data_IF_632883646136
#
_entry.id   IF_632883646136
#
_cell.length_a   1.000
_cell.length_b   1.000
_cell.length_c   1.000
_cell.angle_alpha   90.00
_cell.angle_beta   90.00
_cell.angle_gamma   90.00
#
_symmetry.space_group_name_H-M   'P 1'
#
loop_
_entity.id
_entity.type
_entity.pdbx_description
1 polymer ?
#
# COMPACT_ATOMS: atom_id res chain seq x y z
N UNK A 1 -23.70 21.20 9.82
CA UNK A 1 -22.57 21.50 10.05
C UNK A 1 -21.90 22.25 9.61
N UNK A 2 -21.66 22.29 8.13
CA UNK A 2 -20.57 23.59 7.55
C UNK A 2 -21.48 24.93 7.34
N UNK A 3 -22.58 24.66 7.16
CA UNK A 3 -23.19 26.06 7.27
C UNK A 3 -23.34 26.76 8.74
N UNK A 4 -23.12 26.30 10.05
CA UNK A 4 -22.98 26.67 11.00
C UNK A 4 -21.44 27.31 11.22
N UNK A 5 -20.46 26.53 10.68
CA UNK A 5 -19.00 26.84 10.65
C UNK A 5 -18.56 28.30 9.67
N UNK A 6 -19.10 28.67 8.56
CA UNK A 6 -19.55 29.45 8.18
C UNK A 6 -20.17 30.85 8.45
N UNK A 7 -21.17 31.21 8.86
CA UNK A 7 -21.64 31.88 10.21
C UNK A 7 -21.18 32.31 11.23
N UNK A 8 -19.89 31.15 11.67
CA UNK A 8 -19.60 31.22 12.89
C UNK A 8 -18.17 32.23 12.58
N UNK A 9 -17.59 32.19 11.54
CA UNK A 9 -16.15 32.63 10.69
C UNK A 9 -17.05 34.18 11.02
N UNK A 10 -18.08 34.23 10.05
CA UNK A 10 -18.46 35.86 9.94
C UNK A 10 -18.75 36.48 10.96
N UNK A 11 -19.60 35.67 12.00
CA UNK A 11 -19.66 36.32 13.41
C UNK A 11 -18.05 36.43 14.18
N UNK A 12 -17.12 35.99 14.02
CA UNK A 12 -16.05 36.58 14.54
C UNK A 12 -15.21 37.37 13.76
N UNK A 13 -15.59 37.56 12.77
CA UNK A 13 -15.23 38.94 11.89
C UNK A 13 -16.19 39.74 12.70
N UNK A 14 -17.22 39.96 12.09
CA UNK A 14 -17.69 41.05 12.82
C UNK A 14 -18.00 41.38 14.11
N UNK A 15 -18.33 40.60 14.79
CA UNK A 15 -18.17 41.07 16.38
C UNK A 15 -16.82 41.66 16.88
N UNK A 16 -15.89 41.37 16.28
CA UNK A 16 -14.37 41.71 16.77
C UNK A 16 -14.49 42.70 16.80
N UNK A 17 -13.57 43.55 18.02
CA UNK A 17 -13.11 44.69 18.40
C UNK A 17 -11.96 45.61 17.08
N UNK A 18 -11.47 44.48 16.94
CA UNK A 18 -9.96 44.51 15.57
C UNK A 18 -10.68 45.44 14.26
N UNK A 19 -9.94 45.76 13.42
CA UNK A 19 -9.81 46.00 12.14
C UNK A 19 -10.34 44.40 11.37
N UNK A 20 -10.96 44.91 10.55
CA UNK A 20 -10.87 43.27 9.16
C UNK A 20 -10.11 42.68 9.00
N UNK A 21 -9.07 43.57 8.47
CA UNK A 21 -7.78 43.43 8.18
C UNK A 21 -6.93 42.21 9.25
N UNK A 22 -6.72 42.74 10.86
CA UNK A 22 -6.12 41.85 11.46
C UNK A 22 -6.72 41.04 12.32
N UNK A 23 -8.15 41.22 11.88
CA UNK A 23 -9.22 39.75 12.76
C UNK A 23 -9.16 38.17 11.60
N UNK A 24 -9.11 38.37 10.65
CA UNK A 24 -9.01 37.38 9.56
C UNK A 24 -7.74 37.00 9.32
N UNK A 25 -6.09 37.45 9.83
CA UNK A 25 -5.06 37.05 10.05
C UNK A 25 -5.12 36.00 11.18
N UNK A 26 -5.91 36.46 12.37
CA UNK A 26 -6.08 35.95 13.55
C UNK A 26 -7.02 35.02 13.71
N UNK A 27 -8.09 34.25 12.61
CA UNK A 27 -8.92 33.25 12.90
C UNK A 27 -8.20 32.16 11.78
N UNK A 28 -7.89 31.22 12.29
CA UNK A 28 -7.57 29.65 11.51
C UNK A 28 -8.61 28.52 11.31
N UNK A 29 -9.36 28.94 10.03
CA UNK A 29 -10.10 27.34 9.79
C UNK A 29 -9.09 26.32 8.94
N UNK A 30 -9.40 25.14 9.53
CA UNK A 30 -9.21 24.06 8.95
C UNK A 30 -9.81 22.63 8.51
N UNK A 31 -9.70 22.59 7.30
CA UNK A 31 -10.21 21.89 6.50
C UNK A 31 -9.76 20.01 6.06
N UNK A 32 -10.55 19.29 6.12
CA UNK A 32 -9.54 18.40 6.06
C UNK A 32 -9.17 17.86 4.13
N UNK A 33 -9.94 18.89 3.08
CA UNK A 33 -9.57 18.52 1.48
C UNK A 33 -9.48 20.34 1.16
N UNK A 34 -8.39 20.25 0.43
CA UNK A 34 -8.80 21.61 -0.50
C UNK A 34 -9.73 22.16 -0.96
N UNK A 35 -10.59 21.46 -1.53
CA UNK A 35 -11.90 21.38 -1.79
C UNK A 35 -12.76 21.36 -0.68
N UNK A 36 -13.10 21.63 0.27
CA UNK A 36 -13.39 21.63 1.20
C UNK A 36 -13.25 22.91 2.06
N UNK A 37 -11.54 23.39 1.87
CA UNK A 37 -11.48 24.95 2.39
C UNK A 37 -11.90 25.90 1.05
N UNK A 38 -12.24 25.71 -0.42
CA UNK A 38 -12.59 26.28 -1.11
C UNK A 38 -14.52 26.50 -1.14
N UNK A 39 -14.40 25.21 -1.28
CA UNK A 39 -16.06 25.32 -0.85
C UNK A 39 -16.62 26.56 0.46
N UNK A 40 -15.79 26.53 1.11
CA UNK A 40 -15.88 27.19 2.56
C UNK A 40 -16.12 28.86 2.40
N UNK A 41 -15.07 29.16 1.66
CA UNK A 41 -14.61 30.20 1.30
C UNK A 41 -15.52 30.36 -0.08
N UNK A 42 -16.09 29.96 -0.96
CA UNK A 42 -17.22 30.41 -1.44
C UNK A 42 -18.61 30.40 -0.61
N UNK A 43 -18.79 30.18 -0.01
CA UNK A 43 -19.92 30.35 1.10
C UNK A 43 -20.39 31.68 1.60
N UNK A 44 -18.51 31.38 2.15
CA UNK A 44 -18.29 32.95 3.29
C UNK A 44 -18.78 34.22 2.34
N UNK A 45 -18.22 34.12 0.63
CA UNK A 45 -18.36 34.57 0.20
C UNK A 45 -19.95 35.62 -0.35
N UNK A 46 -20.41 34.20 -0.64
CA UNK A 46 -21.69 34.12 -0.98
C UNK A 46 -22.70 34.42 -0.21
N UNK A 47 -22.43 34.57 1.30
CA UNK A 47 -23.28 35.27 2.35
C UNK A 47 -23.04 36.42 2.52
N UNK A 48 -21.40 37.17 2.68
CA UNK A 48 -21.19 38.43 2.72
C UNK A 48 -22.18 39.23 1.33
N UNK A 49 -22.21 38.68 0.10
CA UNK A 49 -22.67 39.72 -1.05
C UNK A 49 -24.56 39.40 -0.74
N UNK A 50 -24.70 38.15 -0.01
CA UNK A 50 -26.23 38.39 0.39
C UNK A 50 -26.75 39.64 1.53
N UNK A 51 -25.64 39.68 2.58
CA UNK A 51 -25.89 40.27 3.65
C UNK A 51 -25.55 41.76 3.45
N UNK A 52 -24.56 42.32 2.14
CA UNK A 52 -24.38 43.59 1.82
C UNK A 52 -25.72 44.02 0.61
N UNK A 53 -26.41 42.86 0.02
CA UNK A 53 -27.50 43.30 -0.96
C UNK A 53 -28.80 43.41 0.21
N UNK A 54 -29.37 42.48 0.89
CA UNK A 54 -30.26 42.29 1.66
C UNK A 54 -30.18 42.91 3.52
N UNK A 55 -30.77 43.83 3.69
CA UNK A 55 -30.72 44.70 4.38
C UNK A 55 -31.71 44.48 5.85
N UNK A 56 -33.08 43.13 5.67
CA UNK A 56 -33.45 42.23 6.50
C UNK A 56 -32.37 41.35 6.87
N UNK A 57 -31.69 41.16 6.13
CA UNK A 57 -30.60 39.77 6.66
C UNK A 57 -29.60 40.38 7.47
N UNK A 58 -29.35 41.73 7.31
CA UNK A 58 -28.26 41.82 8.15
C UNK A 58 -28.98 42.46 9.59
N UNK A 59 -30.20 42.93 9.95
CA UNK A 59 -31.26 43.46 10.83
C UNK A 59 -31.43 41.86 11.59
N UNK A 60 -31.62 40.95 10.89
CA UNK A 60 -31.70 39.45 11.99
C UNK A 60 -29.92 39.48 12.38
N UNK A 61 -29.25 39.99 12.33
CA UNK A 61 -27.75 39.39 12.78
C UNK A 61 -27.81 39.97 14.34
N UNK A 62 -27.63 38.62 14.95
CA UNK A 62 -27.30 39.43 16.68
C UNK A 62 -26.01 40.18 16.82
N UNK A 63 -25.91 41.43 16.42
CA UNK A 63 -24.51 42.11 16.52
C UNK A 63 -24.99 43.46 17.05
N UNK A 64 -23.92 44.04 17.75
CA UNK A 64 -24.54 45.22 18.45
C UNK A 64 -23.59 46.10 17.28
N UNK A 65 -23.85 46.18 16.24
CA UNK A 65 -23.08 47.46 15.40
C UNK A 65 -23.95 48.05 14.63
N UNK A 66 -23.68 49.18 13.91
CA UNK A 66 -24.58 49.99 13.36
C UNK A 66 -24.79 49.55 11.85
N UNK A 67 -25.76 49.85 10.77
CA UNK A 67 -25.55 49.11 10.06
C UNK A 67 -24.59 49.80 8.74
N UNK A 68 -24.12 50.72 8.94
CA UNK A 68 -23.36 51.07 8.14
C UNK A 68 -21.89 50.49 8.15
N UNK A 69 -21.60 50.68 9.76
CA UNK A 69 -19.79 49.39 10.42
C UNK A 69 -20.18 47.93 9.76
N UNK A 70 -21.21 47.88 9.86
CA UNK A 70 -21.85 46.20 9.60
C UNK A 70 -21.61 46.49 7.62
N UNK A 71 -21.79 47.36 7.30
CA UNK A 71 -21.76 46.96 5.63
C UNK A 71 -19.78 47.78 5.38
N UNK A 72 -19.68 48.58 5.96
CA UNK A 72 -17.98 48.65 6.12
C UNK A 72 -16.98 47.52 6.24
N UNK A 73 -17.49 46.38 7.08
CA UNK A 73 -16.64 45.47 7.60
C UNK A 73 -16.93 44.54 6.60
N UNK A 74 -17.88 44.45 6.18
CA UNK A 74 -18.43 43.11 4.95
C UNK A 74 -17.47 43.69 3.59
N UNK A 75 -17.79 45.06 3.42
CA UNK A 75 -17.06 45.63 2.08
C UNK A 75 -15.48 45.15 2.21
N UNK A 76 -14.90 45.37 3.55
CA UNK A 76 -13.48 44.95 3.62
C UNK A 76 -13.41 43.93 4.09
N UNK A 77 -14.32 42.80 4.36
CA UNK A 77 -13.82 41.52 4.25
C UNK A 77 -13.93 40.61 2.52
N UNK A 78 -15.15 41.37 2.11
CA UNK A 78 -15.43 40.88 0.96
C UNK A 78 -14.01 41.01 -0.15
N UNK A 79 -13.41 42.44 -0.27
CA UNK A 79 -11.83 42.35 -0.78
C UNK A 79 -10.78 41.60 -0.20
N UNK A 80 -10.68 40.88 1.16
CA UNK A 80 -9.45 40.72 1.55
C UNK A 80 -10.14 39.36 1.75
N UNK A 81 -11.13 38.27 1.27
CA UNK A 81 -11.61 37.04 1.94
C UNK A 81 -10.12 35.83 1.32
N UNK A 82 -9.90 36.20 0.15
CA UNK A 82 -8.94 35.77 -0.34
C UNK A 82 -7.09 35.53 0.34
N UNK A 83 -6.87 36.36 1.38
CA UNK A 83 -6.02 36.01 2.19
C UNK A 83 -6.69 35.77 3.59
N UNK A 84 -7.88 34.98 3.66
CA UNK A 84 -8.34 34.12 4.78
C UNK A 84 -7.37 33.16 4.92
N UNK A 85 -7.26 32.80 6.13
CA UNK A 85 -6.61 31.19 6.73
C UNK A 85 -7.61 30.35 7.12
N UNK A 86 -8.32 30.03 5.58
CA UNK A 86 -9.26 28.63 5.55
C UNK A 86 -8.48 27.96 4.91
N UNK A 87 -7.92 26.88 5.24
CA UNK A 87 -6.92 26.39 4.33
C UNK A 87 -7.07 24.24 5.17
N UNK A 88 -6.25 23.52 4.28
CA UNK A 88 -6.14 22.45 5.02
C UNK A 88 -5.03 22.20 6.43
N UNK A 89 -5.24 21.33 6.62
CA UNK A 89 -4.14 20.96 8.02
C UNK A 89 -2.88 21.21 7.13
N UNK A 90 -2.63 19.97 6.73
CA UNK A 90 -0.90 20.49 5.72
C UNK A 90 -1.02 21.97 4.83
N UNK A 91 -1.75 22.57 4.28
CA UNK A 91 -1.17 23.73 3.95
C UNK A 91 -1.26 24.94 4.80
N UNK A 92 -1.83 24.55 6.21
CA UNK A 92 -1.42 25.59 7.28
C UNK A 92 0.37 25.48 8.21
N UNK A 93 0.63 23.83 8.27
CA UNK A 93 1.10 23.56 8.84
C UNK A 93 2.57 23.70 7.77
N UNK A 94 2.13 23.81 6.82
CA UNK A 94 3.27 24.28 5.71
C UNK A 94 3.98 25.66 5.10
N UNK A 95 2.86 26.72 5.52
CA UNK A 95 2.95 27.82 5.80
C UNK A 95 3.72 28.50 7.28
N UNK A 96 3.71 27.80 8.09
CA UNK A 96 4.21 27.92 9.31
C UNK A 96 5.65 27.08 8.90
N UNK A 97 6.38 26.10 8.46
CA UNK A 97 7.45 25.66 8.18
C UNK A 97 8.26 26.97 7.48
N UNK A 98 7.95 27.56 6.27
CA UNK A 98 7.85 28.51 5.65
C UNK A 98 8.70 29.92 6.36
N UNK A 99 7.32 30.33 7.68
CA UNK A 99 7.93 31.17 8.37
C UNK A 99 9.07 30.86 9.36
N UNK A 100 9.48 29.83 9.65
CA UNK A 100 9.83 29.17 10.83
C UNK A 100 10.89 28.10 10.79
N UNK A 101 10.57 27.89 9.21
CA UNK A 101 11.69 26.33 9.21
C UNK A 101 13.41 26.67 9.97
N UNK A 102 14.15 28.14 9.79
CA UNK A 102 15.29 27.96 10.19
C UNK A 102 15.48 27.94 11.75
N UNK A 103 14.26 27.99 12.32
CA UNK A 103 14.53 27.09 14.08
C UNK A 103 14.55 25.88 14.04
N UNK A 104 14.23 25.33 13.01
CA UNK A 104 14.59 23.90 13.08
C UNK A 104 15.13 23.09 12.00
N UNK A 105 16.23 23.89 11.33
CA UNK A 105 17.15 23.43 9.83
C UNK A 105 16.50 23.16 8.99
N UNK A 106 15.23 23.64 8.49
CA UNK A 106 14.08 23.23 7.51
C UNK A 106 14.54 24.85 6.49
N UNK A 107 15.09 24.19 5.52
CA UNK A 107 15.10 25.66 4.60
C UNK A 107 13.59 26.28 3.96
N UNK A 108 13.47 27.51 4.13
CA UNK A 108 12.12 28.07 3.81
C UNK A 108 11.70 27.73 1.99
N UNK A 109 12.62 27.28 1.48
CA UNK A 109 12.54 26.74 -0.05
C UNK A 109 12.34 25.75 0.08
N UNK A 110 11.93 24.58 0.91
CA UNK A 110 11.67 23.30 0.81
C UNK A 110 10.31 23.34 0.28
N UNK A 111 9.79 21.76 -0.48
CA UNK A 111 9.18 21.53 -1.04
C UNK A 111 8.66 20.27 -0.59
N UNK A 112 7.20 19.96 -0.51
CA UNK A 112 6.84 18.45 -0.29
C UNK A 112 7.31 17.84 -1.38
N UNK A 113 7.84 16.69 -0.65
CA UNK A 113 8.49 15.97 -1.42
C UNK A 113 7.21 15.02 -2.00
N UNK A 114 7.28 14.39 -3.52
CA UNK A 114 5.99 14.09 -4.22
C UNK A 114 6.44 12.22 -3.86
N UNK A 115 5.11 11.37 -3.82
CA UNK A 115 5.01 9.86 -3.07
C UNK A 115 6.70 9.12 -4.11
N UNK A 116 6.42 9.90 -5.50
CA UNK A 116 7.69 8.89 -6.32
C UNK A 116 8.49 9.21 -5.61
N UNK A 117 9.24 10.74 -5.04
CA UNK A 117 10.47 11.32 -5.24
C UNK A 117 11.20 10.70 -3.70
N UNK A 118 10.15 10.25 -2.84
CA UNK A 118 9.98 9.89 -1.53
C UNK A 118 10.50 8.22 -1.41
N UNK A 119 9.76 7.37 -2.29
CA UNK A 119 10.00 6.38 -3.42
C UNK A 119 11.24 6.42 -3.47
N UNK A 120 11.56 6.86 -4.12
CA UNK A 120 12.95 6.65 -4.78
C UNK A 120 13.98 6.70 -4.24
N UNK A 121 13.69 7.72 -2.49
CA UNK A 121 14.97 8.08 -1.89
C UNK A 121 15.09 6.77 -0.99
N UNK A 122 13.99 6.31 -0.65
CA UNK A 122 13.68 5.17 0.34
C UNK A 122 14.74 4.02 -0.20
N UNK A 123 14.26 3.64 -1.99
CA UNK A 123 14.91 2.36 -2.91
C UNK A 123 16.35 2.85 -2.27
N UNK A 124 17.19 4.17 -2.66
CA UNK A 124 18.34 4.59 -2.66
C UNK A 124 18.81 4.81 -1.45
N UNK A 125 18.49 4.91 -0.60
CA UNK A 125 18.75 4.68 1.40
C UNK A 125 18.84 2.70 1.29
N UNK A 126 17.96 2.21 0.83
CA UNK A 126 18.08 0.67 1.42
C UNK A 126 19.38 0.08 0.23
N UNK A 127 19.28 0.48 -1.09
CA UNK A 127 20.39 -0.42 -1.85
C UNK A 127 22.09 0.39 -1.48
N UNK A 128 22.15 1.75 -0.78
CA UNK A 128 23.00 2.36 -0.12
C UNK A 128 23.41 1.26 1.17
N UNK A 129 22.65 1.17 1.73
CA UNK A 129 22.52 0.87 3.60
C UNK A 129 23.13 -0.94 3.25
N UNK A 130 22.58 -1.56 2.12
CA UNK A 130 23.23 -3.11 1.63
C UNK A 130 24.51 -3.19 1.15
N UNK A 131 24.48 -1.91 0.25
CA UNK A 131 26.47 -1.86 -0.35
C UNK A 131 27.14 -1.40 0.93
N UNK A 132 27.00 -0.66 2.17
CA UNK A 132 27.54 -0.93 3.05
C UNK A 132 27.50 -1.67 3.83
N UNK A 133 26.40 -3.06 4.53
CA UNK A 133 26.51 -3.85 4.82
C UNK A 133 27.95 -4.96 4.35
N UNK A 134 27.78 -5.34 2.58
CA UNK A 134 28.34 -5.84 2.05
C UNK A 134 30.09 -5.42 2.54
N UNK A 135 29.98 -4.52 2.47
CA UNK A 135 32.29 -3.93 2.95
C UNK A 135 31.60 -4.34 4.53
N UNK A 136 31.18 -4.85 5.57
CA UNK A 136 31.35 -5.26 6.53
C UNK A 136 30.89 -6.60 7.48
N UNK A 137 29.78 -7.03 6.25
CA UNK A 137 29.08 -8.43 6.83
C UNK A 137 28.92 -9.48 6.12
N UNK A 138 29.67 -9.26 4.44
CA UNK A 138 29.58 -10.23 3.98
C UNK A 138 29.09 -11.14 3.82
N UNK A 139 29.83 -12.35 4.93
CA UNK A 139 29.37 -13.52 4.69
C UNK A 139 28.39 -13.77 5.42
N UNK A 140 27.14 -12.90 6.23
CA UNK A 140 26.10 -12.98 6.68
C UNK A 140 25.30 -12.61 5.39
N UNK A 141 25.56 -11.80 4.49
CA UNK A 141 24.34 -11.36 3.17
C UNK A 141 24.73 -12.39 2.49
N UNK A 142 26.07 -12.90 2.20
CA UNK A 142 26.25 -14.12 1.43
C UNK A 142 24.88 -15.09 1.73
N UNK A 143 24.87 -15.27 2.97
CA UNK A 143 24.03 -16.56 3.49
C UNK A 143 22.84 -16.17 3.11
N UNK A 144 22.23 -15.05 3.23
CA UNK A 144 20.75 -14.57 3.13
C UNK A 144 20.89 -14.47 1.40
N UNK A 145 21.53 -14.14 0.41
CA UNK A 145 21.17 -13.98 -0.68
C UNK A 145 21.11 -15.47 -1.19
N UNK A 146 22.00 -16.57 -0.48
CA UNK A 146 21.79 -17.66 -0.56
C UNK A 146 20.12 -18.36 -0.59
N UNK A 147 19.80 -17.96 0.44
CA UNK A 147 18.31 -18.67 0.58
C UNK A 147 17.11 -17.64 0.62
N UNK A 148 17.23 -16.52 -0.39
CA UNK A 148 15.92 -15.47 -0.99
C UNK A 148 16.48 -14.99 -1.98
N UNK A 149 17.40 -15.18 -2.68
CA UNK A 149 18.31 -14.24 -3.83
C UNK A 149 17.98 -12.66 -3.65
N UNK A 150 18.68 -11.92 -3.94
CA UNK A 150 19.34 -10.51 -4.26
C UNK A 150 17.94 -9.63 -4.07
N UNK A 151 16.82 -9.94 -5.01
CA UNK A 151 15.57 -9.07 -4.58
C UNK A 151 15.32 -9.47 -3.80
N UNK A 152 15.12 -10.74 -3.18
CA UNK A 152 14.33 -10.97 -1.93
C UNK A 152 14.65 -10.29 -0.75
N UNK A 153 16.37 -10.49 -0.67
CA UNK A 153 16.86 -9.75 0.47
C UNK A 153 16.43 -7.81 0.34
N UNK A 154 16.63 -7.37 -0.91
CA UNK A 154 16.01 -5.93 -1.12
C UNK A 154 14.99 -5.62 -0.48
N UNK A 155 13.56 -6.60 -1.31
CA UNK A 155 12.57 -6.46 -0.86
C UNK A 155 11.52 -6.81 0.72
N UNK A 156 12.47 -7.37 1.11
CA UNK A 156 12.46 -7.85 3.01
C UNK A 156 12.68 -6.77 3.63
N UNK A 157 14.15 -6.10 2.86
CA UNK A 157 14.37 -4.89 3.71
C UNK A 157 13.21 -3.50 3.46
N UNK A 158 12.92 -3.34 2.04
CA UNK A 158 11.86 -3.01 1.54
C UNK A 158 10.41 -2.86 2.47
N UNK A 159 10.48 -3.78 2.87
CA UNK A 159 9.31 -3.87 3.44
C UNK A 159 9.44 -4.03 4.97
N UNK A 160 10.57 -4.11 5.34
CA UNK A 160 10.39 -4.13 6.94
C UNK A 160 11.05 -2.28 7.37
N UNK A 161 11.41 -1.43 6.11
CA UNK A 161 11.56 -0.25 6.73
C UNK A 161 10.06 0.55 6.47
N UNK A 162 9.38 0.01 5.79
CA UNK A 162 7.50 0.38 5.52
C UNK A 162 6.91 0.02 6.48
N UNK A 163 7.44 -0.88 7.30
CA UNK A 163 6.47 -1.34 8.35
C UNK A 163 7.20 -1.60 9.58
N UNK A 164 8.24 -1.10 10.21
CA UNK A 164 9.10 -0.88 11.69
C UNK A 164 8.17 -1.71 12.82
N UNK A 165 6.84 -1.56 12.55
CA UNK A 165 6.14 -2.21 13.59
C UNK A 165 5.90 -4.03 13.15
N UNK A 166 5.82 -4.09 11.94
CA UNK A 166 5.91 -5.73 11.65
C UNK A 166 7.72 -6.55 11.89
N UNK A 167 8.75 -5.82 11.89
CA UNK A 167 9.74 -6.16 12.37
C UNK A 167 9.92 -6.30 13.29
N UNK A 168 9.65 -5.18 14.60
CA UNK A 168 9.33 -5.29 16.06
C UNK A 168 8.17 -6.78 16.21
N UNK A 169 7.38 -7.35 15.43
CA UNK A 169 6.43 -8.55 15.92
C UNK A 169 7.34 -9.28 15.50
N UNK A 170 7.95 -9.68 14.19
CA UNK A 170 8.63 -10.84 14.04
C UNK A 170 9.58 -11.09 15.12
N UNK A 171 10.62 -9.86 15.45
CA UNK A 171 11.70 -10.08 15.96
C UNK A 171 11.19 -10.63 17.24
N UNK A 172 9.78 -10.33 18.17
CA UNK A 172 9.12 -10.75 19.41
C UNK A 172 8.61 -12.06 19.56
N UNK A 173 8.13 -12.70 17.84
CA UNK A 173 7.51 -14.31 17.70
C UNK A 173 9.25 -15.12 17.65
N UNK A 174 10.06 -14.43 17.06
CA UNK A 174 11.19 -15.15 17.28
C UNK A 174 11.99 -15.71 18.32
N UNK A 175 11.96 -14.36 19.03
CA UNK A 175 12.44 -14.61 20.55
C UNK A 175 11.65 -14.92 21.52
N UNK A 176 10.58 -15.68 20.82
CA UNK A 176 9.52 -16.44 22.00
C UNK A 176 9.66 -18.04 21.42
N UNK A 177 10.69 -18.57 21.23
CA UNK A 177 11.27 -19.55 20.77
C UNK A 177 12.25 -20.21 20.90
N UNK A 178 12.55 -20.70 21.85
CA UNK A 178 13.99 -20.96 22.16
C UNK A 178 14.76 -22.09 21.57
N UNK A 179 14.83 -22.20 20.43
CA UNK A 179 15.51 -23.15 19.25
C UNK A 179 15.01 -22.52 17.89
N UNK A 180 16.00 -22.74 17.26
CA UNK A 180 15.79 -22.64 15.57
C UNK A 180 15.27 -23.57 15.20
N UNK A 181 15.01 -24.67 15.53
CA UNK A 181 13.75 -26.17 15.10
C UNK A 181 12.70 -25.83 15.68
N UNK A 182 12.59 -25.15 16.43
CA UNK A 182 10.98 -24.92 17.14
C UNK A 182 10.62 -23.93 16.69
N UNK A 183 11.06 -22.63 15.92
CA UNK A 183 10.52 -21.57 14.88
C UNK A 183 10.51 -22.53 13.37
N UNK A 184 11.01 -23.28 12.86
CA UNK A 184 10.94 -23.53 11.71
C UNK A 184 9.83 -24.84 12.12
N UNK A 185 9.63 -26.08 12.45
CA UNK A 185 8.55 -26.37 13.13
C UNK A 185 6.88 -25.27 13.37
N UNK A 186 6.91 -24.24 13.83
CA UNK A 186 5.91 -23.59 13.72
C UNK A 186 5.47 -22.75 12.67
N UNK A 187 6.64 -22.55 11.23
CA UNK A 187 6.57 -22.00 10.52
C UNK A 187 5.91 -23.11 9.30
N UNK A 188 6.63 -23.85 9.45
CA UNK A 188 6.34 -25.26 8.49
C UNK A 188 4.93 -25.86 8.71
N UNK A 189 4.44 -25.81 10.24
CA UNK A 189 2.97 -25.82 10.51
C UNK A 189 1.89 -25.50 10.15
N UNK A 190 1.91 -24.27 10.25
CA UNK A 190 1.09 -23.37 9.52
C UNK A 190 0.81 -22.94 8.19
N UNK A 191 2.31 -22.96 7.22
CA UNK A 191 2.38 -23.01 5.98
C UNK A 191 1.91 -23.95 5.05
N UNK A 192 2.61 -25.11 5.75
CA UNK A 192 2.12 -26.35 4.58
C UNK A 192 0.74 -26.76 5.38
N UNK A 193 -0.24 -26.93 6.48
CA UNK A 193 -1.16 -27.43 6.38
C UNK A 193 -2.09 -26.38 5.75
N UNK A 194 -1.90 -25.05 5.34
CA UNK A 194 -2.78 -24.00 5.17
C UNK A 194 -2.63 -24.39 3.17
N UNK A 195 -1.26 -24.17 2.46
CA UNK A 195 -1.26 -24.87 1.65
C UNK A 195 -1.78 -26.05 0.94
N UNK A 196 -1.54 -26.95 1.46
CA UNK A 196 -2.24 -28.72 1.68
C UNK A 196 -3.45 -27.88 1.48
N UNK A 197 -4.26 -27.87 2.66
CA UNK A 197 -5.35 -27.34 3.15
C UNK A 197 -6.66 -26.54 1.23
N UNK A 198 -5.76 -25.73 0.54
CA UNK A 198 -6.11 -25.46 -0.62
C UNK A 198 -5.71 -25.76 -1.61
N UNK A 199 -5.29 -26.60 -1.74
CA UNK A 199 -4.55 -27.83 -2.51
C UNK A 199 -5.30 -29.11 -3.01
N UNK A 200 -6.06 -29.57 -1.37
CA UNK A 200 -6.99 -30.42 -1.44
C UNK A 200 -8.41 -29.95 -1.84
N UNK A 201 -8.74 -28.84 -1.52
CA UNK A 201 -10.13 -28.19 -2.17
C UNK A 201 -9.89 -27.92 -3.33
N UNK A 202 -8.80 -27.41 -4.28
CA UNK A 202 -8.82 -27.43 -5.52
C UNK A 202 -8.61 -28.73 -6.45
N UNK A 203 -8.31 -30.37 -5.56
CA UNK A 203 -8.43 -31.41 -5.87
C UNK A 203 -10.17 -32.04 -5.84
N UNK A 204 -10.53 -31.72 -4.99
CA UNK A 204 -11.84 -32.31 -4.48
C UNK A 204 -13.18 -31.41 -5.42
N UNK A 205 -12.18 -29.85 -6.24
CA UNK A 205 -13.01 -29.69 -7.22
C UNK A 205 -12.77 -30.37 -8.41
N UNK A 206 -11.76 -30.16 -8.93
CA UNK A 206 -11.46 -31.07 -9.65
C UNK A 206 -12.32 -32.07 -10.25
N UNK A 207 -12.23 -33.52 -9.13
CA UNK A 207 -12.85 -34.55 -8.62
C UNK A 207 -13.93 -34.73 -9.59
N UNK A 208 -14.96 -33.30 -8.77
CA UNK A 208 -16.38 -33.14 -8.95
C UNK A 208 -16.58 -33.02 -10.31
N UNK A 209 -15.97 -31.86 -10.56
CA UNK A 209 -15.68 -31.55 -12.25
C UNK A 209 -15.32 -32.52 -13.43
N UNK A 210 -14.37 -33.13 -13.14
CA UNK A 210 -14.21 -34.65 -13.83
C UNK A 210 -15.21 -35.61 -14.09
N UNK A 211 -16.23 -36.10 -12.89
CA UNK A 211 -17.26 -36.60 -12.92
C UNK A 211 -18.25 -35.99 -13.54
N UNK A 212 -18.37 -34.83 -13.38
CA UNK A 212 -19.97 -34.26 -14.20
C UNK A 212 -19.41 -34.25 -15.56
N UNK A 213 -18.56 -33.37 -16.05
CA UNK A 213 -18.69 -33.52 -17.73
C UNK A 213 -17.19 -34.28 -18.24
N UNK A 214 -16.90 -35.11 -17.92
CA UNK A 214 -16.15 -36.21 -18.71
C UNK A 214 -17.27 -37.53 -18.80
N UNK A 215 -17.58 -37.23 -20.02
CA UNK A 215 -18.48 -39.20 -20.51
C UNK A 215 -17.53 -40.02 -21.35
N UNK A 216 -16.99 -40.86 -20.49
CA UNK A 216 -16.26 -41.56 -21.69
C UNK A 216 -16.99 -42.25 -22.57
N UNK A 217 -16.92 -42.38 -23.59
CA UNK A 217 -17.46 -43.28 -24.92
C UNK A 217 -16.76 -44.56 -25.03
N UNK A 218 -15.86 -44.76 -24.65
CA UNK A 218 -15.12 -45.96 -25.10
C UNK A 218 -14.28 -46.95 -23.43
N UNK A 219 -14.29 -48.38 -23.94
CA UNK A 219 -14.16 -48.73 -22.26
C UNK A 219 -12.53 -48.18 -22.15
N UNK A 220 -11.82 -48.17 -22.91
CA UNK A 220 -10.29 -47.79 -22.47
C UNK A 220 -10.42 -46.42 -21.60
N UNK A 221 -11.16 -44.90 -22.39
CA UNK A 221 -11.49 -44.03 -21.86
C UNK A 221 -12.33 -44.05 -20.58
N UNK A 222 -13.40 -45.04 -20.23
CA UNK A 222 -13.55 -45.19 -18.65
C UNK A 222 -13.06 -45.81 -17.74
N UNK A 223 -12.06 -46.87 -18.18
CA UNK A 223 -10.58 -47.12 -17.52
C UNK A 223 -9.82 -46.63 -17.33
N UNK A 224 -9.30 -44.84 -17.76
CA UNK A 224 -8.56 -44.12 -17.68
C UNK A 224 -8.84 -43.05 -16.64
N UNK A 225 -10.22 -42.70 -17.15
CA UNK A 225 -11.26 -42.17 -15.80
C UNK A 225 -11.21 -42.37 -14.83
N UNK A 226 -11.58 -43.64 -14.31
CA UNK A 226 -11.63 -44.18 -13.70
C UNK A 226 -10.35 -44.49 -12.75
N UNK A 227 -9.11 -44.60 -13.24
CA UNK A 227 -7.87 -44.75 -12.82
C UNK A 227 -7.29 -43.26 -12.06
N UNK A 228 -7.88 -41.99 -12.76
CA UNK A 228 -7.59 -40.06 -12.73
C UNK A 228 -8.27 -40.22 -11.27
N UNK A 229 -9.47 -40.53 -11.27
CA UNK A 229 -10.37 -40.06 -9.95
C UNK A 229 -9.46 -41.25 -8.43
N UNK A 230 -9.15 -42.40 -8.69
CA UNK A 230 -8.37 -43.27 -7.92
C UNK A 230 -7.53 -42.36 -7.23
N UNK A 231 -6.36 -41.75 -8.18
CA UNK A 231 -5.42 -41.10 -7.90
C UNK A 231 -6.12 -39.63 -7.19
N UNK A 232 -7.16 -39.08 -7.51
CA UNK A 232 -6.67 -37.82 -6.61
C UNK A 232 -8.04 -38.17 -5.52
N UNK A 233 -8.59 -39.11 -5.48
CA UNK A 233 -8.95 -39.65 -4.25
C UNK A 233 -8.07 -40.23 -3.25
N UNK A 234 -6.65 -40.75 -3.53
CA UNK A 234 -5.61 -41.07 -3.14
C UNK A 234 -4.96 -39.82 -2.38
N UNK A 235 -4.83 -38.54 -3.22
CA UNK A 235 -4.06 -37.55 -2.91
C UNK A 235 -4.84 -36.84 -1.99
N UNK A 236 -6.24 -36.72 -1.43
CA UNK A 236 -7.39 -36.24 -0.80
C UNK A 236 -7.22 -36.98 0.82
N UNK A 237 -7.06 -38.66 0.67
CA UNK A 237 -7.28 -39.37 1.49
C UNK A 237 -6.14 -39.54 2.47
N UNK A 238 -4.99 -39.24 1.70
CA UNK A 238 -3.71 -38.93 2.30
C UNK A 238 -2.21 -39.36 2.16
N UNK A 239 -0.80 -39.32 1.68
CA UNK A 239 0.05 -39.35 1.90
C UNK A 239 0.59 -38.39 1.31
N UNK A 240 1.77 -37.80 2.18
CA UNK A 240 2.52 -36.81 0.67
C UNK A 240 3.18 -37.70 -0.21
N UNK A 241 3.19 -38.79 -0.15
CA UNK A 241 3.85 -39.87 -1.29
C UNK A 241 2.50 -39.29 -2.71
N UNK A 242 1.45 -39.42 -2.48
CA UNK A 242 0.11 -39.31 -3.37
C UNK A 242 0.70 -38.09 -4.27
N UNK A 243 0.92 -37.04 -3.52
CA UNK A 243 1.16 -36.26 -4.45
C UNK A 243 2.85 -35.53 -5.27
N UNK A 244 3.38 -36.98 -4.95
CA UNK A 244 4.26 -36.83 -6.12
C UNK A 244 4.27 -37.35 -7.15
N UNK A 245 2.87 -38.39 -7.05
CA UNK A 245 2.53 -38.86 -8.16
C UNK A 245 1.25 -38.47 -9.07
N UNK A 246 0.55 -37.23 -8.67
CA UNK A 246 -0.23 -36.50 -9.17
C UNK A 246 -0.34 -35.73 -10.15
N UNK A 247 1.32 -35.47 -10.68
CA UNK A 247 1.59 -34.97 -12.09
C UNK A 247 1.44 -35.85 -12.98
N UNK A 248 2.16 -37.38 -12.35
CA UNK A 248 2.21 -38.88 -13.46
C UNK A 248 0.77 -38.79 -14.17
N UNK A 249 -0.21 -38.92 -12.85
CA UNK A 249 -1.47 -39.71 -13.09
C UNK A 249 -1.88 -38.18 -13.74
N UNK A 250 -2.31 -36.88 -14.01
CA UNK A 250 -2.98 -36.16 -14.47
C UNK A 250 -2.03 -36.18 -16.26
N UNK A 251 -0.80 -36.47 -16.33
CA UNK A 251 -0.09 -36.42 -17.73
C UNK A 251 -0.60 -37.48 -18.64
N UNK A 252 -0.97 -38.51 -17.78
CA UNK A 252 -1.26 -40.49 -18.32
C UNK A 252 -2.56 -40.42 -18.94
N UNK A 253 -3.42 -39.28 -18.34
CA UNK A 253 -5.10 -39.44 -18.47
C UNK A 253 -5.07 -38.38 -20.08
N UNK A 254 -4.13 -36.59 -19.84
CA UNK A 254 -3.82 -36.02 -20.80
C UNK A 254 -3.74 -36.84 -22.35
N UNK A 255 -3.05 -37.92 -21.86
CA UNK A 255 -2.28 -38.41 -23.55
C UNK A 255 -2.76 -39.28 -23.55
N UNK A 256 -4.29 -40.26 -22.72
CA UNK A 256 -5.00 -41.11 -23.95
C UNK A 256 -6.46 -40.77 -24.37
N UNK A 257 -6.49 -39.59 -23.52
CA UNK A 257 -7.66 -39.05 -24.31
C UNK A 257 -7.98 -37.89 -25.66
N UNK A 258 -7.12 -37.68 -26.26
CA UNK A 258 -7.22 -36.53 -26.88
C UNK A 258 -6.29 -36.82 -28.18
N UNK A 259 -6.85 -36.47 -29.08
CA UNK A 259 -5.96 -36.57 -30.58
C UNK A 259 -4.78 -35.17 -30.93
N UNK A 260 -4.30 -35.86 -31.38
CA UNK A 260 -2.80 -35.11 -32.42
C UNK A 260 -2.52 -33.35 -32.03
N UNK A 261 -2.07 -33.35 -30.75
CA UNK A 261 -1.24 -31.76 -31.52
C UNK A 261 0.23 -31.92 -30.67
N UNK A 262 0.89 -31.80 -31.23
CA UNK A 262 2.34 -32.22 -30.54
C UNK A 262 2.75 -31.66 -29.44
N UNK A 263 3.80 -32.19 -28.19
CA UNK A 263 4.55 -32.39 -27.70
C UNK A 263 5.24 -31.05 -27.28
N UNK A 264 4.39 -29.91 -26.97
CA UNK A 264 5.60 -28.57 -26.07
C UNK A 264 5.08 -29.58 -24.10
N UNK A 265 6.81 -29.99 -23.98
CA UNK A 265 6.95 -30.42 -22.57
C UNK A 265 5.91 -29.73 -21.81
N UNK A 266 4.90 -30.76 -21.02
CA UNK A 266 4.26 -30.20 -19.35
C UNK A 266 5.71 -30.83 -18.60
N UNK A 267 6.13 -30.11 -18.68
CA UNK A 267 7.35 -30.28 -17.91
C UNK A 267 7.22 -28.58 -17.09
N UNK A 268 6.55 -28.56 -16.29
CA UNK A 268 6.39 -26.81 -15.43
C UNK A 268 5.41 -27.15 -14.57
N UNK A 269 6.11 -27.33 -13.14
CA UNK A 269 5.25 -27.07 -12.39
C UNK A 269 6.17 -27.81 -11.36
N UNK A 270 7.22 -27.59 -10.51
CA UNK A 270 8.33 -27.11 -9.89
C UNK A 270 8.81 -26.25 -10.37
N UNK A 271 8.74 -25.02 -9.46
CA UNK A 271 9.84 -24.34 -9.38
C UNK A 271 10.73 -24.37 -8.35
N UNK A 272 11.64 -25.52 -8.76
CA UNK A 272 12.48 -25.53 -7.99
C UNK A 272 13.47 -24.25 -8.00
N UNK A 273 14.09 -24.22 -7.62
CA UNK A 273 15.68 -23.45 -7.28
C UNK A 273 16.00 -24.06 -8.69
N UNK A 274 16.09 -22.41 -8.96
CA UNK A 274 16.21 -22.78 -10.76
C UNK A 274 18.33 -22.66 -10.65
N UNK A 275 18.85 -23.37 -10.76
CA UNK A 275 20.19 -23.41 -11.13
C UNK A 275 20.76 -21.91 -11.86
N UNK A 276 21.40 -20.99 -11.02
CA UNK A 276 21.82 -19.55 -11.86
C UNK A 276 21.88 -19.90 -13.11
N UNK A 277 21.12 -18.89 -14.29
CA UNK A 277 21.80 -18.98 -15.59
C UNK A 277 23.00 -18.85 -15.93
N UNK A 278 23.49 -19.45 -16.74
CA UNK A 278 25.03 -19.32 -17.23
C UNK A 278 25.47 -17.30 -17.70
N UNK A 279 24.46 -16.65 -18.16
CA UNK A 279 24.57 -15.27 -18.34
C UNK A 279 24.81 -14.55 -16.91
N UNK A 280 24.49 -15.29 -15.71
CA UNK A 280 24.56 -14.76 -14.50
C UNK A 280 26.08 -15.15 -14.03
N UNK A 281 26.24 -15.99 -14.45
CA UNK A 281 28.10 -16.34 -14.09
C UNK A 281 29.42 -15.19 -15.28
N UNK A 282 28.33 -15.05 -15.74
CA UNK A 282 29.41 -13.81 -16.72
C UNK A 282 29.00 -12.70 -15.92
N UNK A 283 27.98 -12.22 -15.65
CA UNK A 283 27.67 -11.08 -15.10
C UNK A 283 28.57 -10.51 -13.48
N UNK A 284 28.80 -12.32 -12.33
CA UNK A 284 29.32 -11.83 -11.64
C UNK A 284 31.38 -12.30 -11.92
N UNK A 285 31.40 -12.57 -13.15
CA UNK A 285 32.96 -12.48 -13.57
C UNK A 285 33.33 -11.09 -14.10
N UNK A 286 32.02 -10.01 -14.15
CA UNK A 286 32.14 -8.49 -14.64
C UNK A 286 32.40 -7.73 -13.76
N UNK A 287 31.35 -8.56 -12.91
CA UNK A 287 31.76 -7.56 -11.57
C UNK A 287 33.15 -7.66 -10.67
N UNK A 288 33.66 -9.07 -10.81
CA UNK A 288 34.56 -9.62 -10.22
C UNK A 288 35.92 -8.86 -10.90
N UNK A 289 36.16 -8.50 -12.02
CA UNK A 289 37.09 -7.74 -13.11
C UNK A 289 37.21 -6.52 -13.05
N UNK A 290 36.18 -5.79 -12.59
CA UNK A 290 36.62 -3.94 -12.30
C UNK A 290 36.62 -4.18 -10.73
N UNK A 291 37.13 -4.84 -9.96
CA UNK A 291 37.13 -4.71 -8.51
C UNK A 291 39.14 -4.47 -8.10
N UNK A 292 39.69 -4.63 -9.64
CA UNK A 292 41.26 -4.52 -9.20
C UNK A 292 41.89 -3.16 -10.25
#
# INVERSE_FOLDING_TARGET
KTRVLTLRYLWLVLNSPLPVEEIVKKIVAITFTTKAAAEMRERIHGLVEDLLEKEEMRRDLEIELSDERIVQRLTTLRGILGDSRISTFHSFCAGLLRLYGHEIDVDPESREISDRDAQMMISNAIRRSIREAMATRAEELYAMYLDIDITGVEDAVEFFVRRPEDLIREKEWFESFATMDDIIAARQGRAYDLIAGIALEGLRDARADIREKCKPKTADEQQNLTALLAGIDACVDGSIEAWTTLPTVLNYVYTAAGSGRKQKSMVGGSRDLQPVPSDVWESVKVLASQAD
#
